data_IF_703960955952
#
_entry.id   IF_703960955952
#
_cell.length_a   1.000
_cell.length_b   1.000
_cell.length_c   1.000
_cell.angle_alpha   90.00
_cell.angle_beta   90.00
_cell.angle_gamma   90.00
#
_symmetry.space_group_name_H-M   'P 1'
#
loop_
_entity.id
_entity.type
_entity.pdbx_description
1 polymer ?
#
# COMPACT_ATOMS: atom_id res chain seq x y z
N UNK A 1 -5.51 1.77 -11.24
CA UNK A 1 -5.18 2.57 -10.27
C UNK A 1 -5.18 1.47 -8.93
N UNK A 2 -4.25 1.44 -8.12
CA UNK A 2 -3.93 0.63 -7.41
C UNK A 2 -5.60 0.72 -5.89
N UNK A 3 -5.77 1.98 -6.03
CA UNK A 3 -7.23 2.47 -5.34
C UNK A 3 -8.42 1.54 -6.11
N UNK A 4 -8.29 1.40 -7.04
CA UNK A 4 -9.63 0.01 -7.39
C UNK A 4 -9.03 -1.00 -7.69
N UNK A 5 -8.29 -1.68 -6.97
CA UNK A 5 -8.07 -3.02 -6.91
C UNK A 5 -8.96 -4.00 -7.20
N UNK A 6 -10.16 -3.52 -6.15
CA UNK A 6 -11.04 -4.67 -6.10
C UNK A 6 -12.24 -4.26 -7.39
N UNK A 7 -12.56 -3.04 -7.58
CA UNK A 7 -13.35 -3.05 -8.71
C UNK A 7 -12.51 -3.46 -9.95
N UNK A 8 -11.34 -3.28 -10.28
CA UNK A 8 -10.65 -4.21 -11.50
C UNK A 8 -10.89 -5.72 -11.56
N UNK A 9 -10.65 -6.40 -10.22
CA UNK A 9 -10.86 -7.52 -10.18
C UNK A 9 -12.35 -7.68 -10.41
N UNK A 10 -13.10 -7.24 -9.88
CA UNK A 10 -14.58 -7.43 -9.80
C UNK A 10 -15.04 -7.37 -11.44
N UNK A 11 -14.38 -6.48 -11.92
CA UNK A 11 -14.88 -6.24 -13.94
C UNK A 11 -13.43 -7.40 -14.96
N UNK A 12 -13.38 -8.38 -13.85
CA UNK A 12 -12.83 -9.40 -14.95
C UNK A 12 -11.04 -9.50 -14.56
N UNK A 13 -10.23 -8.33 -14.48
CA UNK A 13 -9.25 -8.21 -14.17
C UNK A 13 -8.54 -9.53 -13.52
N UNK A 14 -7.69 -9.83 -14.31
CA UNK A 14 -6.80 -11.30 -13.39
C UNK A 14 -5.60 -11.16 -12.40
N UNK A 15 -5.10 -10.11 -12.83
CA UNK A 15 -4.11 -9.34 -11.26
C UNK A 15 -3.89 -8.22 -11.38
N UNK A 16 -3.12 -7.74 -10.62
CA UNK A 16 -2.82 -6.23 -10.63
C UNK A 16 -1.22 -5.70 -10.83
N UNK A 17 -1.12 -4.77 -11.10
CA UNK A 17 0.69 -4.20 -11.05
C UNK A 17 0.55 -2.65 -10.36
N UNK A 18 1.28 -2.44 -9.73
CA UNK A 18 1.33 -1.06 -9.28
C UNK A 18 2.27 -0.88 -8.35
N UNK A 19 2.47 0.78 -8.18
CA UNK A 19 3.34 1.52 -7.51
C UNK A 19 3.47 1.16 -5.70
N UNK A 20 2.24 0.85 -5.61
CA UNK A 20 2.11 0.52 -3.94
C UNK A 20 2.11 -0.27 -3.53
N UNK A 21 2.06 -1.39 -4.16
CA UNK A 21 2.06 -2.79 -3.91
C UNK A 21 3.02 -3.17 -2.90
N UNK A 22 4.45 -2.95 -3.28
CA UNK A 22 5.99 -3.15 -2.85
C UNK A 22 5.82 -2.58 -1.03
N UNK A 23 4.62 -1.94 -0.76
CA UNK A 23 5.21 -1.12 0.65
C UNK A 23 4.66 -1.82 1.38
N UNK A 24 3.38 -2.27 1.29
CA UNK A 24 2.40 -2.94 1.95
C UNK A 24 1.82 -4.04 1.24
N UNK A 25 2.67 -5.35 0.93
CA UNK A 25 1.85 -6.39 -0.07
C UNK A 25 1.63 -7.46 0.71
N UNK A 26 1.40 -7.31 1.79
CA UNK A 26 0.54 -8.19 2.79
C UNK A 26 -1.18 -7.60 2.00
N UNK A 27 -1.18 -6.71 2.78
CA UNK A 27 -2.72 -5.97 2.13
C UNK A 27 -3.29 -6.28 0.95
N UNK A 28 -2.50 -6.55 -0.16
CA UNK A 28 -2.61 -6.64 -1.60
C UNK A 28 -2.94 -8.06 -1.66
N UNK A 29 -2.12 -8.87 -0.89
CA UNK A 29 -2.24 -10.21 -0.92
C UNK A 29 -3.82 -10.46 -0.14
N UNK A 30 -3.72 -10.11 0.49
CA UNK A 30 -4.80 -10.59 1.58
C UNK A 30 -6.24 -10.08 1.04
N UNK A 31 -5.92 -9.08 0.43
CA UNK A 31 -7.30 -8.38 -0.58
C UNK A 31 -8.06 -9.09 -1.73
N UNK A 32 -6.73 -9.59 -2.40
CA UNK A 32 -6.76 -10.44 -3.41
C UNK A 32 -7.28 -11.34 -3.35
N UNK A 33 -6.95 -12.49 -2.11
CA UNK A 33 -7.63 -13.66 -1.37
C UNK A 33 -9.22 -13.59 -0.95
N UNK A 34 -9.41 -12.16 -0.71
CA UNK A 34 -10.67 -12.23 -0.03
C UNK A 34 -11.50 -11.92 -1.44
N UNK A 35 -11.12 -11.44 -2.10
CA UNK A 35 -11.51 -11.63 -3.87
C UNK A 35 -12.15 -12.82 -4.26
N UNK A 36 -11.02 -13.65 -4.47
CA UNK A 36 -11.07 -14.98 -4.70
C UNK A 36 -12.02 -15.80 -3.75
N UNK A 37 -12.56 -15.48 -3.02
CA UNK A 37 -13.21 -16.17 -1.85
C UNK A 37 -14.19 -15.66 -1.49
N UNK A 38 -15.13 -14.70 -2.59
CA UNK A 38 -16.00 -13.89 -2.59
C UNK A 38 -16.48 -13.71 -1.51
N UNK A 39 -15.40 -12.52 -0.73
CA UNK A 39 -15.58 -11.90 0.56
C UNK A 39 -15.66 -10.78 0.41
N UNK A 40 -16.98 -10.52 -0.52
CA UNK A 40 -16.48 -8.80 -1.24
C UNK A 40 -16.58 -7.63 0.12
N UNK A 41 -17.33 -7.90 1.05
CA UNK A 41 -17.67 -6.43 2.02
C UNK A 41 -16.62 -6.87 2.89
N UNK A 42 -15.78 -7.50 2.84
CA UNK A 42 -14.15 -7.82 3.72
C UNK A 42 -13.23 -6.75 2.90
N UNK A 43 -13.33 -7.44 1.40
CA UNK A 43 -12.56 -6.47 0.61
C UNK A 43 -12.96 -5.15 0.50
N UNK A 44 -14.24 -4.84 0.76
CA UNK A 44 -14.34 -3.56 0.25
C UNK A 44 -13.62 -2.51 2.00
N UNK A 45 -13.83 -3.25 3.15
CA UNK A 45 -13.51 -2.43 4.14
C UNK A 45 -12.13 -2.79 3.91
N UNK A 46 -11.19 -3.39 3.44
CA UNK A 46 -9.87 -3.50 3.53
C UNK A 46 -9.05 -2.62 2.34
N UNK A 47 -10.13 -2.43 1.20
CA UNK A 47 -9.39 -1.25 -0.31
C UNK A 47 -9.24 0.27 0.61
N UNK A 48 -10.45 0.25 1.47
CA UNK A 48 -10.39 1.54 1.68
C UNK A 48 -9.26 1.90 2.90
N UNK A 49 -8.86 0.37 3.62
CA UNK A 49 -7.71 1.33 4.36
C UNK A 49 -6.53 1.37 3.38
N UNK A 50 -6.24 0.51 2.73
CA UNK A 50 -5.59 0.00 1.34
C UNK A 50 -5.18 2.18 1.35
N UNK A 51 -6.23 2.45 0.37
CA UNK A 51 -6.50 3.97 0.08
C UNK A 51 -6.05 4.62 1.17
N UNK A 52 -6.50 4.75 2.13
CA UNK A 52 -6.32 5.66 3.19
C UNK A 52 -4.45 5.88 3.19
N UNK A 53 -3.80 4.81 3.45
CA UNK A 53 -2.36 4.56 3.27
C UNK A 53 -1.79 5.54 2.12
N UNK A 54 -2.21 4.91 1.08
CA UNK A 54 -1.89 5.54 -0.22
C UNK A 54 -2.23 6.60 -0.40
N UNK A 55 -2.63 8.15 -0.06
CA UNK A 55 -3.99 9.11 0.50
C UNK A 55 -2.47 9.67 1.55
N UNK A 56 -1.91 9.23 2.55
CA UNK A 56 -0.63 9.18 3.07
C UNK A 56 0.62 9.57 2.36
N UNK A 57 0.47 7.98 1.62
CA UNK A 57 1.89 8.95 0.52
C UNK A 57 1.42 9.79 -0.43
N UNK A 58 0.79 9.79 -0.57
CA UNK A 58 0.08 11.47 -1.84
C UNK A 58 0.89 12.15 -1.33
N UNK A 59 0.23 12.84 0.11
CA UNK A 59 0.66 13.73 1.18
C UNK A 59 1.80 14.21 0.82
N UNK A 60 2.73 13.10 0.80
CA UNK A 60 4.38 13.26 0.94
C UNK A 60 5.20 14.06 -0.46
N UNK A 61 6.25 14.65 -0.63
CA UNK A 61 6.73 15.35 -1.53
C UNK A 61 6.85 14.39 -3.04
N UNK A 62 6.55 12.95 -2.96
CA UNK A 62 6.74 12.30 -4.31
C UNK A 62 6.15 11.00 -3.53
N UNK A 63 5.00 10.36 -3.99
CA UNK A 63 4.51 8.90 -4.05
C UNK A 63 5.80 8.11 -3.92
N UNK A 64 6.97 7.91 -5.40
CA UNK A 64 7.87 6.85 -5.13
C UNK A 64 8.84 7.38 -4.13
N UNK A 65 9.34 8.38 -4.18
CA UNK A 65 10.00 8.95 -2.91
C UNK A 65 9.58 8.32 -1.59
N UNK A 66 8.59 8.86 -1.09
CA UNK A 66 7.62 8.21 -0.04
C UNK A 66 7.28 6.42 0.18
N UNK A 67 7.06 5.92 -1.16
CA UNK A 67 7.28 4.43 -1.24
C UNK A 67 8.58 3.67 -1.14
N UNK A 68 9.25 4.34 -1.34
CA UNK A 68 10.67 3.65 -0.96
C UNK A 68 11.44 3.53 0.25
N UNK A 69 10.80 5.26 0.75
CA UNK A 69 11.12 5.13 2.18
C UNK A 69 10.57 4.37 2.93
N UNK A 70 9.42 4.19 3.00
CA UNK A 70 8.48 3.18 3.73
C UNK A 70 9.22 1.76 3.57
N UNK A 71 9.37 1.45 2.33
CA UNK A 71 9.53 0.48 2.44
C UNK A 71 11.22 -0.24 3.35
N UNK A 72 12.21 0.59 3.36
CA UNK A 72 13.47 1.04 4.25
C UNK A 72 12.83 0.42 5.34
N UNK A 73 11.61 1.52 6.13
CA UNK A 73 11.50 1.58 7.12
C UNK A 73 10.90 0.20 7.61
N UNK A 74 10.07 -0.54 6.98
CA UNK A 74 9.46 -1.20 7.50
C UNK A 74 10.59 -2.67 7.05
N UNK A 75 11.15 -3.25 6.05
CA UNK A 75 11.81 -4.35 5.93
C UNK A 75 13.69 -3.84 6.02
N UNK A 76 14.14 -3.09 6.15
CA UNK A 76 15.44 -2.58 6.12
C UNK A 76 15.97 -2.54 4.78
N UNK A 77 15.13 -2.57 3.76
CA UNK A 77 15.86 -2.38 2.27
C UNK A 77 16.00 -0.64 1.69
N UNK A 78 17.01 -0.44 1.74
CA UNK A 78 17.36 0.98 1.39
C UNK A 78 17.27 0.98 -0.57
N UNK A 79 16.33 0.91 -1.11
CA UNK A 79 16.22 1.20 -2.59
C UNK A 79 17.05 2.55 -2.80
N UNK A 80 17.34 3.66 -2.15
CA UNK A 80 17.39 4.99 -2.54
C UNK A 80 16.60 5.94 -2.44
N UNK A 81 16.59 6.95 -3.61
CA UNK A 81 15.74 7.99 -3.35
C UNK A 81 15.18 7.84 -5.03
N UNK A 82 14.35 8.33 -5.47
CA UNK A 82 13.54 8.03 -6.76
C UNK A 82 14.63 9.54 -8.14
N UNK A 83 14.67 8.89 -9.20
CA UNK A 83 15.31 9.76 -9.93
C UNK A 83 14.18 11.04 -10.74
N UNK A 84 15.02 12.27 -10.92
CA UNK A 84 14.27 13.42 -11.44
C UNK A 84 13.35 12.60 -12.08
N UNK A 85 12.25 13.38 -12.89
CA UNK A 85 11.78 14.76 -11.95
C UNK A 85 10.95 14.64 -10.47
N UNK A 86 10.82 12.98 -9.84
CA UNK A 86 10.31 12.69 -8.87
C UNK A 86 11.08 12.88 -8.31
N UNK A 87 10.47 13.98 -6.72
CA UNK A 87 11.31 14.23 -5.40
C UNK A 87 11.68 13.26 -4.36
N UNK A 88 12.92 13.65 -3.62
CA UNK A 88 13.58 12.78 -3.01
C UNK A 88 11.92 13.16 -1.75
N UNK A 89 11.86 12.39 -0.39
CA UNK A 89 11.34 12.61 0.34
C UNK A 89 12.35 11.86 2.19
N UNK A 90 12.64 13.27 2.91
CA UNK A 90 13.55 12.79 4.00
C UNK A 90 12.59 12.99 5.28
N UNK A 91 11.14 13.54 5.09
CA UNK A 91 10.21 13.30 6.72
C UNK A 91 10.64 11.91 6.91
N UNK A 92 11.09 11.51 8.52
CA UNK A 92 11.42 10.72 8.56
C UNK A 92 10.06 10.10 9.83
N UNK A 93 10.07 10.96 10.14
CA UNK A 93 8.50 10.76 11.40
C UNK A 93 7.11 10.73 9.93
N UNK A 94 7.06 11.22 9.40
CA UNK A 94 6.10 10.56 8.14
C UNK A 94 5.99 9.77 8.10
N UNK A 95 6.99 9.19 7.32
CA UNK A 95 7.70 8.04 6.63
C UNK A 95 7.47 7.41 7.95
N UNK A 96 7.63 6.89 9.05
CA UNK A 96 7.29 6.04 10.68
C UNK A 96 5.78 6.21 10.65
N UNK A 97 5.16 7.05 10.57
CA UNK A 97 4.00 6.84 10.36
C UNK A 97 2.93 6.10 9.40
N UNK A 98 3.48 6.37 8.84
CA UNK A 98 2.49 5.89 7.26
C UNK A 98 3.13 4.48 7.91
N UNK A 99 4.25 3.81 7.87
CA UNK A 99 5.04 2.50 7.95
C UNK A 99 3.86 1.97 9.08
N UNK A 100 4.03 2.48 10.39
CA UNK A 100 3.74 2.29 11.58
C UNK A 100 1.53 1.88 11.07
N UNK A 101 1.25 2.21 10.60
CA UNK A 101 -0.11 2.65 10.08
C UNK A 101 -0.28 1.26 9.53
N UNK A 102 0.51 1.27 8.17
CA UNK A 102 0.49 -0.19 7.35
C UNK A 102 0.72 -1.27 8.28
N UNK A 103 1.68 -1.79 9.49
CA UNK A 103 2.06 -2.63 10.45
C UNK A 103 0.40 -3.18 11.46
N UNK A 104 0.04 -1.70 11.71
CA UNK A 104 -1.22 -2.17 12.59
C UNK A 104 -2.69 -2.83 11.46
N UNK A 105 -2.49 -2.42 10.24
CA UNK A 105 -3.51 -2.96 9.38
C UNK A 105 -3.32 -4.34 8.75
N UNK A 106 -1.83 -4.22 8.93
CA UNK A 106 -1.03 -6.03 8.71
C UNK A 106 -2.02 -6.75 9.85
N UNK A 107 -1.68 -6.21 11.51
CA UNK A 107 -1.91 -7.31 12.05
C UNK A 107 -2.97 -7.57 12.21
N UNK A 108 -4.04 -6.45 11.94
CA UNK A 108 -5.57 -6.22 11.55
C UNK A 108 -5.99 -7.68 10.86
N UNK A 109 -5.44 -7.98 10.13
CA UNK A 109 -5.53 -9.38 9.06
C UNK A 109 -5.40 -10.69 10.33
N UNK A 110 -4.86 -10.60 10.99
CA UNK A 110 -4.53 -11.86 12.02
C UNK A 110 -5.38 -12.02 12.86
N UNK A 111 -6.37 -10.80 13.07
CA UNK A 111 -7.76 -10.72 14.37
C UNK A 111 -8.98 -11.68 13.33
N UNK A 112 -8.92 -11.82 12.53
CA UNK A 112 -10.01 -12.36 11.49
C UNK A 112 -10.33 -13.90 12.40
#
# INVERSE_FOLDING_TARGET
SDEQFLGGRLMGANAGIGGTYGTMPELFVALNNMIDNNEIEKAKALQFKINDVIFDLLSCDSLYGAAKQVIKCRFGVDAGQPRSPFLPVYDTEKVKLIADKIERYVGELDER
#
